data_IF_494333399767
#
_entry.id   IF_494333399767
#
_cell.length_a   1.000
_cell.length_b   1.000
_cell.length_c   1.000
_cell.angle_alpha   90.00
_cell.angle_beta   90.00
_cell.angle_gamma   90.00
#
_symmetry.space_group_name_H-M   'P 1'
#
loop_
_entity.id
_entity.type
_entity.pdbx_description
1 polymer ?
#
# COMPACT_ATOMS: atom_id res chain seq x y z
N UNK A 1 40.36 2.53 13.40
CA UNK A 1 39.21 1.61 13.14
C UNK A 1 39.54 1.44 11.62
N UNK A 2 39.90 0.22 11.63
CA UNK A 2 40.11 -0.73 10.05
C UNK A 2 38.87 0.33 9.20
N UNK A 3 37.41 -0.06 9.53
CA UNK A 3 36.29 -0.12 8.94
C UNK A 3 36.06 1.43 8.43
N UNK A 4 36.31 2.20 9.17
CA UNK A 4 36.58 3.65 8.84
C UNK A 4 37.28 3.88 7.72
N UNK A 5 38.78 3.37 7.79
CA UNK A 5 39.91 3.71 6.70
C UNK A 5 39.33 2.83 5.54
N UNK A 6 38.91 1.59 5.71
CA UNK A 6 38.04 1.03 4.53
C UNK A 6 37.19 1.99 3.60
N UNK A 7 36.40 2.09 4.31
CA UNK A 7 34.94 2.98 3.76
C UNK A 7 35.53 4.45 3.00
N UNK A 8 36.51 5.04 3.96
CA UNK A 8 37.48 6.13 3.26
C UNK A 8 38.05 5.25 1.64
N UNK A 9 38.76 4.60 1.69
CA UNK A 9 39.66 4.06 1.06
C UNK A 9 38.43 3.65 -0.16
N UNK A 10 37.28 2.67 0.00
CA UNK A 10 36.54 2.45 -1.01
C UNK A 10 35.96 3.88 -1.72
N UNK A 11 35.98 4.88 -1.19
CA UNK A 11 35.66 6.19 -1.27
C UNK A 11 36.17 6.98 -2.56
N UNK A 12 37.55 6.77 -1.67
CA UNK A 12 38.64 7.69 -2.75
C UNK A 12 39.66 6.68 -3.60
N UNK A 13 39.65 5.39 -3.76
CA UNK A 13 40.83 4.53 -4.36
C UNK A 13 40.30 4.45 -5.73
N UNK A 14 41.27 4.11 -6.75
CA UNK A 14 40.89 4.21 -8.14
C UNK A 14 41.35 3.22 -8.92
N UNK A 15 42.46 2.67 -8.13
CA UNK A 15 43.02 1.55 -8.82
C UNK A 15 42.01 -0.18 -8.23
N UNK A 16 41.61 -0.81 -9.33
CA UNK A 16 40.59 -1.61 -9.20
C UNK A 16 40.45 -2.78 -7.97
N UNK A 17 42.20 -3.21 -8.46
CA UNK A 17 42.67 -4.21 -7.71
C UNK A 17 42.28 -4.02 -6.02
N UNK A 18 42.99 -2.99 -5.64
CA UNK A 18 43.20 -2.58 -4.06
C UNK A 18 41.82 -2.03 -3.21
N UNK A 19 40.59 -1.76 -4.37
CA UNK A 19 39.29 -1.35 -4.11
C UNK A 19 38.51 -2.79 -4.03
N UNK A 20 38.87 -4.16 -4.80
CA UNK A 20 38.40 -4.88 -4.68
C UNK A 20 38.58 -6.36 -3.27
N UNK A 21 40.38 -5.61 -2.91
CA UNK A 21 40.62 -6.60 -1.63
C UNK A 21 40.16 -5.37 -0.43
N UNK A 22 40.04 -4.10 -0.54
CA UNK A 22 38.85 -3.45 0.29
C UNK A 22 38.12 -3.52 0.63
N UNK A 23 37.45 -3.96 -0.20
CA UNK A 23 35.48 -3.91 -0.01
C UNK A 23 35.41 -5.85 0.20
N UNK A 24 36.09 -6.67 0.15
CA UNK A 24 36.50 -8.19 0.09
C UNK A 24 36.87 -7.84 1.98
N UNK A 25 37.71 -7.10 1.98
CA UNK A 25 38.18 -7.12 4.06
C UNK A 25 36.68 -6.73 4.19
N UNK A 26 36.07 -5.74 4.33
CA UNK A 26 35.08 -4.17 4.78
C UNK A 26 33.69 -5.42 4.74
N UNK A 27 33.30 -6.67 4.01
CA UNK A 27 32.27 -7.61 4.23
C UNK A 27 32.64 -8.76 4.91
N UNK A 28 33.79 -9.23 5.09
CA UNK A 28 34.53 -9.58 6.02
C UNK A 28 34.39 -9.21 7.69
N UNK A 29 34.55 -7.87 7.98
CA UNK A 29 34.34 -7.42 9.30
C UNK A 29 32.93 -7.14 9.67
N UNK A 30 31.93 -6.50 8.41
CA UNK A 30 30.64 -6.55 8.58
C UNK A 30 29.86 -7.93 8.65
N UNK A 31 30.21 -8.97 8.14
CA UNK A 31 29.57 -10.19 8.04
C UNK A 31 29.90 -10.67 9.27
N UNK A 32 30.76 -10.77 9.98
CA UNK A 32 31.89 -12.02 11.53
C UNK A 32 30.58 -11.72 12.59
N UNK A 33 31.15 -12.55 13.31
CA UNK A 33 31.11 -12.51 14.97
C UNK A 33 31.27 -11.12 15.76
N UNK A 34 30.18 -11.11 16.42
CA UNK A 34 30.85 -9.82 17.37
C UNK A 34 31.78 -9.91 18.07
N UNK A 35 32.57 -10.95 18.52
CA UNK A 35 33.35 -10.98 19.56
C UNK A 35 34.93 -11.13 19.14
N UNK A 36 35.12 -11.15 17.73
CA UNK A 36 35.98 -10.99 17.14
C UNK A 36 36.20 -9.61 15.69
N UNK A 37 35.17 -9.25 15.75
CA UNK A 37 35.14 -8.25 15.01
C UNK A 37 34.82 -6.65 15.55
N UNK A 38 34.59 -5.57 14.80
CA UNK A 38 34.22 -4.12 15.09
C UNK A 38 33.08 -4.44 15.95
N UNK A 39 32.56 -3.60 17.10
CA UNK A 39 31.13 -3.37 17.36
C UNK A 39 30.17 -2.81 16.51
N UNK A 40 28.47 -3.61 16.87
CA UNK A 40 27.99 -3.20 16.56
C UNK A 40 27.56 -1.84 16.04
N UNK A 41 27.60 -0.87 16.97
CA UNK A 41 27.10 0.37 16.36
C UNK A 41 27.63 0.86 15.28
N UNK A 42 29.40 0.31 14.67
CA UNK A 42 30.58 0.70 14.02
C UNK A 42 30.14 0.25 12.58
N UNK A 43 29.72 -1.15 12.75
CA UNK A 43 29.41 -1.86 11.13
C UNK A 43 27.89 -1.00 11.46
N UNK A 44 26.95 -1.27 11.82
CA UNK A 44 25.47 -0.45 11.55
C UNK A 44 25.80 0.98 10.77
N UNK A 45 26.52 1.77 11.46
CA UNK A 45 26.84 3.19 11.11
C UNK A 45 27.53 3.00 9.56
N UNK A 46 28.76 2.30 9.32
CA UNK A 46 29.00 1.81 8.04
C UNK A 46 28.47 1.55 7.11
N UNK A 47 27.70 0.41 7.46
CA UNK A 47 26.62 0.05 6.08
C UNK A 47 25.66 1.38 6.07
N UNK A 48 25.17 1.96 6.79
CA UNK A 48 24.33 3.03 6.48
C UNK A 48 25.08 4.23 5.85
N UNK A 49 26.55 4.50 5.94
CA UNK A 49 27.56 5.25 4.85
C UNK A 49 27.31 4.72 3.67
N UNK A 50 27.68 3.79 3.49
CA UNK A 50 27.79 2.86 2.45
C UNK A 50 26.97 2.93 1.46
N UNK A 51 25.65 3.15 1.22
CA UNK A 51 24.72 2.85 0.38
C UNK A 51 24.95 2.39 -0.53
N UNK A 52 25.52 0.82 -0.24
CA UNK A 52 25.94 0.15 -1.42
C UNK A 52 24.89 -1.68 -1.60
N UNK A 53 23.76 -1.26 -2.55
CA UNK A 53 22.95 -2.35 -2.71
C UNK A 53 23.66 -3.74 -2.69
N UNK A 54 25.27 -3.90 -3.48
CA UNK A 54 25.56 -5.15 -3.75
C UNK A 54 25.94 -5.63 -2.02
N UNK A 55 26.83 -4.31 -0.76
CA UNK A 55 27.34 -5.21 0.25
C UNK A 55 26.13 -5.41 1.04
N UNK A 56 24.95 -4.54 0.52
CA UNK A 56 23.98 -5.01 1.82
C UNK A 56 23.12 -6.37 1.32
N UNK A 57 22.97 -7.13 -0.28
CA UNK A 57 22.69 -8.45 -0.60
C UNK A 57 23.57 -9.25 -0.33
N UNK A 58 25.09 -8.90 0.10
CA UNK A 58 26.12 -9.81 0.59
C UNK A 58 25.42 -10.21 1.87
N UNK A 59 25.36 -8.93 3.17
CA UNK A 59 25.49 -8.71 4.45
C UNK A 59 23.94 -9.61 5.39
N UNK A 60 22.79 -9.09 4.05
CA UNK A 60 21.67 -10.09 4.29
C UNK A 60 21.84 -11.58 4.58
N UNK A 61 22.44 -12.14 3.55
CA UNK A 61 22.82 -13.37 2.86
C UNK A 61 23.99 -13.91 4.07
N UNK A 62 24.60 -12.88 4.13
CA UNK A 62 25.85 -13.80 5.23
C UNK A 62 25.94 -13.26 6.31
N UNK A 63 25.64 -11.99 7.14
CA UNK A 63 26.21 -11.68 8.17
C UNK A 63 25.71 -12.60 9.56
N UNK A 64 26.40 -12.92 10.44
CA UNK A 64 26.12 -13.77 11.57
C UNK A 64 25.34 -12.86 12.47
N UNK A 65 25.25 -11.67 12.45
CA UNK A 65 24.59 -10.59 13.33
C UNK A 65 23.36 -10.64 12.93
N UNK A 66 22.53 -10.93 13.58
CA UNK A 66 20.71 -10.21 13.01
C UNK A 66 20.34 -8.71 12.78
N UNK A 67 21.47 -7.99 13.45
CA UNK A 67 20.98 -7.11 13.81
C UNK A 67 21.42 -6.04 12.37
N UNK A 68 22.65 -6.81 11.69
CA UNK A 68 23.73 -6.16 10.59
C UNK A 68 22.74 -6.65 9.55
N UNK A 69 22.01 -7.70 9.34
CA UNK A 69 20.80 -8.30 8.31
C UNK A 69 19.74 -7.55 8.33
N UNK A 70 19.37 -7.07 9.25
CA UNK A 70 18.13 -6.16 9.66
C UNK A 70 17.64 -5.04 8.79
N UNK A 71 19.85 -4.15 9.54
CA UNK A 71 20.08 -3.01 8.89
C UNK A 71 20.24 -2.75 7.48
N UNK A 72 20.85 -4.56 7.19
CA UNK A 72 21.13 -4.48 5.59
C UNK A 72 19.78 -4.67 4.52
N UNK A 73 18.21 -5.06 5.11
CA UNK A 73 17.14 -5.28 4.51
C UNK A 73 16.68 -4.00 4.14
N UNK A 74 17.14 -2.63 4.60
CA UNK A 74 16.88 -0.98 4.46
C UNK A 74 17.47 -0.99 3.04
N UNK A 75 18.52 -1.26 2.48
CA UNK A 75 18.72 -0.88 1.24
C UNK A 75 18.83 -1.96 0.51
N UNK A 76 17.96 -2.99 0.48
CA UNK A 76 17.34 -4.34 -0.53
C UNK A 76 15.77 -3.85 -1.39
N UNK A 77 15.92 -4.20 -2.54
CA UNK A 77 14.74 -3.87 -3.34
C UNK A 77 14.64 -5.21 -4.04
N UNK A 78 15.28 -5.90 -4.47
CA UNK A 78 15.10 -7.19 -4.59
C UNK A 78 13.89 -8.06 -4.38
N UNK A 79 12.39 -8.61 -4.64
CA UNK A 79 11.69 -8.85 -3.54
C UNK A 79 11.60 -10.21 -3.57
N UNK A 80 12.13 -10.74 -4.77
CA UNK A 80 12.58 -12.66 -4.67
C UNK A 80 13.25 -12.47 -3.37
N UNK A 81 14.60 -12.07 -3.21
CA UNK A 81 15.33 -11.67 -2.21
C UNK A 81 14.53 -11.67 -0.72
N UNK A 82 14.34 -10.34 -0.45
CA UNK A 82 13.10 -10.05 0.87
C UNK A 82 12.03 -11.31 0.68
N UNK A 83 11.65 -12.15 -0.25
CA UNK A 83 10.72 -13.33 0.25
C UNK A 83 11.46 -14.31 0.88
N UNK A 84 12.82 -14.74 0.01
CA UNK A 84 13.19 -15.97 0.88
C UNK A 84 13.39 -15.40 2.36
N UNK A 85 14.49 -14.37 2.59
CA UNK A 85 14.74 -13.78 3.90
C UNK A 85 13.38 -14.12 4.92
N UNK A 86 12.40 -13.57 4.23
CA UNK A 86 10.81 -13.79 5.01
C UNK A 86 10.69 -15.17 5.30
N UNK A 87 11.01 -15.71 4.29
CA UNK A 87 10.35 -17.49 4.26
C UNK A 87 11.59 -18.16 5.03
N UNK A 88 12.74 -17.59 4.73
CA UNK A 88 13.82 -18.88 5.16
C UNK A 88 14.83 -18.32 6.31
N UNK A 89 14.78 -16.79 6.62
CA UNK A 89 16.15 -16.68 7.79
C UNK A 89 15.61 -17.24 9.27
N UNK A 90 16.89 -17.35 9.68
CA UNK A 90 16.73 -18.04 11.12
C UNK A 90 16.26 -17.30 12.28
N UNK A 91 15.99 -15.87 12.52
CA UNK A 91 15.60 -15.35 13.07
C UNK A 91 14.85 -14.70 12.54
N UNK A 92 13.79 -14.30 13.62
CA UNK A 92 12.15 -14.14 13.43
C UNK A 92 12.41 -12.28 13.44
N UNK A 93 12.81 -11.61 14.28
CA UNK A 93 13.19 -10.23 13.54
C UNK A 93 13.60 -10.14 12.18
N UNK A 94 14.51 -10.37 11.70
CA UNK A 94 15.30 -10.95 10.50
C UNK A 94 14.03 -11.07 9.01
N UNK A 95 13.41 -12.03 9.72
CA UNK A 95 11.82 -12.43 8.51
C UNK A 95 10.98 -11.36 8.42
N UNK A 96 10.69 -10.94 9.58
CA UNK A 96 9.68 -9.74 10.67
C UNK A 96 10.32 -8.24 9.40
N UNK A 97 11.59 -8.14 9.55
CA UNK A 97 11.75 -6.97 8.92
C UNK A 97 11.82 -6.91 6.97
N UNK A 98 12.10 -8.54 6.99
CA UNK A 98 12.04 -8.77 5.45
C UNK A 98 10.76 -8.60 4.37
N UNK A 99 9.73 -9.14 5.32
CA UNK A 99 8.07 -9.18 5.34
C UNK A 99 7.66 -7.13 5.14
N UNK A 100 7.87 -6.80 6.01
CA UNK A 100 8.06 -4.87 6.03
C UNK A 100 8.37 -4.27 4.88
N UNK A 101 9.12 -4.70 4.29
CA UNK A 101 9.92 -3.99 3.20
C UNK A 101 9.27 -4.97 1.56
N UNK A 102 7.99 -5.57 1.62
CA UNK A 102 7.40 -6.28 0.79
C UNK A 102 6.21 -5.29 0.17
N UNK A 103 5.80 -5.34 -0.76
CA UNK A 103 4.47 -4.38 -1.26
C UNK A 103 3.76 -4.88 -2.46
N UNK A 104 4.52 -6.18 -2.45
CA UNK A 104 4.16 -7.13 -3.53
C UNK A 104 2.60 -8.52 -3.47
N UNK A 105 1.36 -8.23 -3.76
CA UNK A 105 0.17 -8.89 -2.93
C UNK A 105 0.79 -10.56 -2.79
N UNK A 106 1.35 -10.77 -4.43
CA UNK A 106 2.06 -11.73 -4.31
C UNK A 106 2.52 -12.52 -4.16
N UNK A 107 3.42 -11.73 -3.19
CA UNK A 107 5.06 -12.42 -2.25
C UNK A 107 3.99 -12.49 -0.68
N UNK A 108 3.29 -11.48 -0.59
CA UNK A 108 2.37 -12.08 0.58
C UNK A 108 1.70 -13.03 0.78
N UNK A 109 1.16 -13.40 -0.36
CA UNK A 109 0.28 -14.64 -0.21
C UNK A 109 1.28 -15.94 -0.05
N UNK A 110 2.86 -16.25 -0.58
CA UNK A 110 3.62 -16.95 -1.05
C UNK A 110 4.33 -16.93 0.66
N UNK A 111 4.52 -15.72 0.99
CA UNK A 111 5.00 -15.63 2.58
C UNK A 111 4.40 -16.52 3.09
N UNK A 112 2.98 -16.30 3.05
CA UNK A 112 2.15 -16.53 4.16
C UNK A 112 2.06 -17.97 4.02
N UNK A 113 1.79 -18.81 2.97
CA UNK A 113 1.72 -19.78 2.92
C UNK A 113 3.00 -20.68 3.08
N UNK A 114 4.27 -20.19 2.82
CA UNK A 114 5.43 -20.94 3.15
C UNK A 114 5.51 -20.74 4.86
N UNK A 115 5.28 -20.10 5.67
CA UNK A 115 5.69 -19.61 7.25
C UNK A 115 4.27 -20.60 7.64
N UNK A 116 3.36 -20.63 7.44
CA UNK A 116 2.20 -21.00 7.67
C UNK A 116 2.64 -22.09 9.47
N UNK A 117 3.11 -23.14 8.75
CA UNK A 117 3.35 -23.75 9.76
C UNK A 117 5.29 -24.07 10.43
N UNK A 118 5.91 -22.91 10.09
CA UNK A 118 7.23 -22.46 10.65
C UNK A 118 6.96 -21.50 11.31
N UNK A 119 6.42 -19.89 10.99
CA UNK A 119 6.34 -19.02 11.48
C UNK A 119 5.00 -18.18 11.87
N UNK A 120 4.14 -18.33 12.48
CA UNK A 120 2.50 -17.95 12.62
C UNK A 120 2.31 -16.66 12.49
N UNK A 121 3.86 -16.32 13.48
CA UNK A 121 3.57 -14.36 12.97
C UNK A 121 3.89 -13.60 11.99
N UNK A 122 4.95 -14.38 11.48
CA UNK A 122 5.52 -13.74 10.24
C UNK A 122 3.80 -14.27 9.02
N UNK A 123 3.23 -15.38 8.98
CA UNK A 123 2.29 -15.97 8.17
C UNK A 123 1.26 -14.95 8.62
N UNK A 124 0.57 -15.06 9.64
CA UNK A 124 -0.56 -13.94 10.15
C UNK A 124 -0.56 -12.31 9.69
N UNK A 125 0.57 -11.82 9.31
CA UNK A 125 1.24 -10.42 9.56
C UNK A 125 0.86 -10.73 7.68
N UNK A 126 1.43 -11.26 6.75
CA UNK A 126 1.55 -11.34 5.49
C UNK A 126 -0.30 -11.63 5.29
N UNK A 127 -1.08 -12.56 5.69
CA UNK A 127 -2.20 -12.37 5.26
C UNK A 127 -2.99 -11.27 6.06
N UNK A 128 -2.78 -10.37 6.81
CA UNK A 128 -3.43 -9.38 7.62
C UNK A 128 -3.17 -8.58 6.35
N UNK A 129 -1.94 -7.94 5.56
CA UNK A 129 -1.38 -7.44 4.86
C UNK A 129 -2.15 -7.62 3.31
N UNK A 130 -2.20 -8.44 3.05
CA UNK A 130 -2.93 -8.82 1.47
C UNK A 130 -4.77 -8.96 1.75
N UNK A 131 -4.65 -9.15 3.19
CA UNK A 131 -5.90 -8.84 3.48
C UNK A 131 -6.65 -7.52 2.88
N UNK A 132 -5.89 -6.38 3.89
CA UNK A 132 -5.99 -5.01 3.81
C UNK A 132 -5.80 -4.57 2.29
N UNK A 133 -4.89 -4.99 1.37
CA UNK A 133 -5.06 -4.71 0.15
C UNK A 133 -6.07 -5.00 -0.74
N UNK A 134 -6.58 -6.43 -0.64
CA UNK A 134 -7.75 -6.70 -1.25
C UNK A 134 -9.05 -5.98 -0.72
N UNK A 135 -9.02 -5.36 0.41
CA UNK A 135 -10.20 -4.68 0.84
C UNK A 135 -10.01 -3.04 0.29
N UNK A 136 -8.81 -2.67 0.16
CA UNK A 136 -8.20 -1.31 -0.64
C UNK A 136 -8.96 -1.02 -1.67
N UNK A 137 -8.45 -2.37 -2.50
CA UNK A 137 -8.85 -2.50 -3.88
C UNK A 137 -10.21 -2.56 -4.25
N UNK A 138 -10.98 -3.20 -3.60
CA UNK A 138 -12.33 -3.60 -3.47
C UNK A 138 -12.80 -2.50 -3.50
N UNK A 139 -12.79 -1.84 -2.50
CA UNK A 139 -12.93 -0.16 -2.26
C UNK A 139 -12.74 1.20 -3.23
N UNK A 140 -11.52 0.88 -3.80
CA UNK A 140 -11.18 1.75 -5.06
C UNK A 140 -12.27 1.07 -6.07
N UNK A 141 -12.39 -0.27 -6.23
CA UNK A 141 -13.32 -0.64 -7.42
C UNK A 141 -14.59 -0.37 -7.38
N UNK A 142 -15.25 -0.44 -6.12
CA UNK A 142 -16.66 0.06 -5.76
C UNK A 142 -16.70 1.47 -6.16
N UNK A 143 -16.04 2.52 -5.07
CA UNK A 143 -15.95 3.66 -5.56
C UNK A 143 -15.88 4.17 -6.96
N UNK A 144 -15.27 3.74 -7.43
CA UNK A 144 -15.56 4.36 -9.10
C UNK A 144 -16.30 4.15 -9.56
N UNK A 145 -16.85 2.78 -9.58
CA UNK A 145 -18.15 2.13 -10.48
C UNK A 145 -19.01 2.95 -9.65
N UNK A 146 -19.67 3.71 -8.42
CA UNK A 146 -20.64 4.86 -8.05
C UNK A 146 -20.30 5.87 -8.55
N UNK A 147 -18.78 6.26 -8.87
CA UNK A 147 -19.18 7.38 -9.55
C UNK A 147 -19.44 7.42 -10.78
N UNK A 148 -19.34 6.05 -11.29
CA UNK A 148 -19.85 6.03 -12.92
C UNK A 148 -21.48 5.86 -13.20
N UNK A 149 -21.87 5.40 -11.90
CA UNK A 149 -23.43 5.10 -11.74
C UNK A 149 -23.70 6.64 -11.65
N UNK A 150 -23.05 7.17 -10.94
CA UNK A 150 -23.96 8.52 -10.54
C UNK A 150 -23.71 9.51 -11.72
N UNK A 151 -22.51 9.22 -12.94
CA UNK A 151 -22.32 9.95 -13.82
C UNK A 151 -23.76 10.04 -15.08
N UNK A 152 -24.03 8.49 -14.81
CA UNK A 152 -24.58 8.38 -15.90
C UNK A 152 -26.10 8.60 -15.35
N UNK A 153 -26.38 8.64 -14.40
CA UNK A 153 -27.82 9.01 -13.93
C UNK A 153 -27.54 10.85 -14.08
N UNK A 154 -26.43 11.48 -14.41
CA UNK A 154 -26.87 12.67 -14.36
C UNK A 154 -26.98 12.91 -16.23
N UNK A 155 -26.43 11.98 -16.68
CA UNK A 155 -26.04 12.37 -18.20
C UNK A 155 -27.97 11.72 -18.71
N UNK A 156 -28.83 11.28 -17.77
CA UNK A 156 -29.94 10.81 -18.68
C UNK A 156 -31.42 12.01 -18.32
N UNK A 157 -31.91 12.06 -19.13
CA UNK A 157 -33.23 12.49 -18.68
C UNK A 157 -33.90 12.00 -17.37
N UNK A 158 -34.58 12.96 -16.44
CA UNK A 158 -34.94 12.64 -15.24
C UNK A 158 -36.15 12.23 -15.04
N UNK A 159 -36.95 11.41 -14.64
CA UNK A 159 -37.63 10.23 -14.28
C UNK A 159 -38.17 10.42 -12.46
N UNK A 160 -39.42 10.20 -12.53
CA UNK A 160 -39.56 9.81 -10.75
C UNK A 160 -38.68 8.79 -10.31
N UNK A 161 -38.97 7.33 -10.81
CA UNK A 161 -37.92 6.47 -10.18
C UNK A 161 -36.54 6.98 -10.10
N UNK A 162 -35.88 7.99 -10.53
CA UNK A 162 -34.45 8.33 -10.35
C UNK A 162 -34.28 8.61 -9.01
N UNK A 163 -35.38 9.37 -7.82
CA UNK A 163 -35.23 9.45 -7.13
C UNK A 163 -34.63 8.18 -5.81
N UNK A 164 -35.34 7.40 -6.11
CA UNK A 164 -34.95 5.41 -5.57
C UNK A 164 -33.76 5.53 -6.12
N UNK A 165 -33.40 5.90 -6.90
CA UNK A 165 -31.92 5.08 -7.35
C UNK A 165 -30.38 6.16 -7.13
N UNK A 166 -31.29 7.69 -6.68
CA UNK A 166 -30.44 8.13 -6.14
C UNK A 166 -30.08 7.63 -5.04
N UNK A 167 -31.43 7.73 -3.80
CA UNK A 167 -31.04 7.26 -2.57
C UNK A 167 -30.36 5.66 -2.02
N UNK A 168 -30.63 5.08 -2.88
CA UNK A 168 -29.73 3.65 -3.21
C UNK A 168 -27.88 4.12 -3.26
N UNK A 169 -27.65 5.03 -4.42
CA UNK A 169 -26.23 5.27 -4.37
C UNK A 169 -25.81 6.21 -3.37
N UNK A 170 -26.36 7.25 -2.91
CA UNK A 170 -26.26 7.73 -1.88
C UNK A 170 -26.30 6.52 -0.23
N UNK A 171 -26.64 6.27 -0.29
CA UNK A 171 -27.02 4.92 0.87
C UNK A 171 -25.48 4.43 0.41
N UNK A 172 -25.23 3.76 -0.70
CA UNK A 172 -23.79 2.93 -1.06
C UNK A 172 -22.51 3.92 -0.83
N UNK A 173 -22.59 5.21 -1.50
CA UNK A 173 -21.66 6.34 -1.07
C UNK A 173 -21.37 6.06 0.02
N UNK A 174 -22.36 6.44 1.56
CA UNK A 174 -22.22 6.69 2.58
C UNK A 174 -21.09 5.82 3.72
N UNK A 175 -21.04 4.42 3.04
CA UNK A 175 -20.06 3.66 3.68
C UNK A 175 -19.00 3.48 3.08
N UNK A 176 -18.58 3.86 1.72
CA UNK A 176 -17.37 3.91 1.68
C UNK A 176 -16.76 5.49 1.46
N UNK A 177 -17.96 6.65 2.21
CA UNK A 177 -16.98 7.70 1.57
C UNK A 177 -15.59 8.22 3.20
N UNK A 178 -15.68 7.54 4.04
CA UNK A 178 -14.64 7.49 4.72
C UNK A 178 -13.49 6.88 4.33
N UNK A 179 -13.55 6.15 3.17
CA UNK A 179 -12.02 5.30 2.66
C UNK A 179 -12.19 6.02 1.48
N UNK A 180 -13.04 6.91 0.74
CA UNK A 180 -12.79 7.16 -0.91
C UNK A 180 -11.69 8.44 -0.84
N UNK A 181 -11.05 8.38 -1.83
CA UNK A 181 -10.05 9.07 -2.18
C UNK A 181 -10.50 10.41 -2.55
N UNK A 182 -10.04 11.92 -1.95
CA UNK A 182 -10.28 12.64 -2.16
C UNK A 182 -11.19 13.33 -3.62
N UNK A 183 -9.99 12.42 -4.74
CA UNK A 183 -10.77 12.38 -6.16
C UNK A 183 -11.92 11.99 -6.20
N UNK A 184 -12.32 10.86 -5.93
CA UNK A 184 -13.63 10.10 -5.80
C UNK A 184 -14.70 11.24 -5.18
N UNK A 185 -14.27 11.14 -3.96
CA UNK A 185 -15.12 12.30 -3.43
C UNK A 185 -16.27 13.52 -4.39
N UNK A 186 -15.21 14.38 -4.59
CA UNK A 186 -15.27 15.48 -5.48
C UNK A 186 -15.81 14.90 -6.18
N UNK A 187 -15.50 13.76 -7.52
CA UNK A 187 -16.07 13.50 -8.43
C UNK A 187 -17.97 13.17 -8.46
N UNK A 188 -18.19 12.28 -7.18
CA UNK A 188 -19.42 11.73 -6.80
C UNK A 188 -20.17 13.01 -6.58
N UNK A 189 -19.53 14.10 -5.53
CA UNK A 189 -20.60 15.47 -5.35
C UNK A 189 -20.80 16.49 -6.33
N UNK A 190 -19.72 16.09 -7.16
CA UNK A 190 -20.22 16.86 -8.48
C UNK A 190 -21.27 16.38 -9.88
N UNK A 191 -21.02 15.52 -9.59
CA UNK A 191 -22.32 14.17 -10.29
C UNK A 191 -23.52 14.68 -9.55
N UNK A 192 -23.76 14.13 -8.86
CA UNK A 192 -24.79 14.28 -7.47
C UNK A 192 -25.54 15.43 -7.68
N UNK A 193 -24.97 16.76 -7.67
CA UNK A 193 -25.72 17.88 -7.14
C UNK A 193 -26.27 18.14 -8.59
N UNK A 194 -26.39 18.06 -9.20
CA UNK A 194 -26.97 18.45 -10.73
C UNK A 194 -28.17 17.41 -10.39
N UNK A 195 -28.30 16.22 -10.07
CA UNK A 195 -29.64 14.89 -9.95
C UNK A 195 -30.19 15.47 -9.00
N UNK A 196 -29.84 15.91 -7.88
CA UNK A 196 -30.59 16.02 -6.80
C UNK A 196 -31.42 17.39 -7.21
N UNK A 197 -30.93 18.17 -7.72
CA UNK A 197 -31.61 19.88 -8.04
C UNK A 197 -32.66 19.55 -8.92
N UNK A 198 -32.09 18.63 -10.01
CA UNK A 198 -33.52 17.98 -11.33
C UNK A 198 -34.51 17.37 -10.91
N UNK A 199 -33.83 16.35 -9.78
CA UNK A 199 -35.43 15.94 -9.02
C UNK A 199 -36.40 17.01 -8.18
N UNK A 200 -35.44 17.62 -7.76
CA UNK A 200 -36.18 18.49 -6.83
C UNK A 200 -37.15 19.57 -8.04
N UNK A 201 -36.48 19.98 -8.67
CA UNK A 201 -37.77 20.34 -9.97
C UNK A 201 -38.94 19.82 -10.33
N UNK A 202 -38.26 18.33 -10.73
CA UNK A 202 -39.72 17.65 -10.91
C UNK A 202 -40.45 17.35 -10.33
N UNK A 203 -40.50 17.49 -8.92
CA UNK A 203 -41.29 17.36 -7.69
C UNK A 203 -42.34 18.28 -7.61
N UNK A 204 -41.60 19.38 -7.80
CA UNK A 204 -42.32 20.61 -7.90
C UNK A 204 -43.03 20.81 -9.04
N UNK A 205 -42.67 20.38 -10.47
CA UNK A 205 -43.27 20.50 -10.55
C UNK A 205 -44.74 19.88 -11.02
N UNK A 206 -44.38 18.04 -10.86
CA UNK A 206 -45.82 17.24 -10.57
C UNK A 206 -46.82 17.58 -9.65
N UNK A 207 -46.04 18.35 -8.77
CA UNK A 207 -46.70 19.10 -7.72
C UNK A 207 -47.89 20.03 -8.06
N UNK A 208 -47.41 21.05 -8.50
CA UNK A 208 -48.35 21.96 -9.64
C UNK A 208 -49.39 21.28 -10.27
N UNK A 209 -49.05 20.49 -11.01
CA UNK A 209 -49.52 19.53 -12.19
C UNK A 209 -50.58 18.66 -11.69
N UNK A 210 -50.38 18.11 -10.49
CA UNK A 210 -51.47 17.46 -9.38
C UNK A 210 -52.54 18.51 -9.06
N UNK A 211 -52.15 19.97 -8.78
CA UNK A 211 -53.05 20.82 -8.02
C UNK A 211 -53.82 21.75 -8.85
N UNK A 212 -53.56 21.52 -10.30
CA UNK A 212 -54.03 21.84 -11.47
C UNK A 212 -55.20 21.07 -11.70
N UNK A 213 -55.12 19.52 -11.89
CA UNK A 213 -55.71 18.28 -11.93
C UNK A 213 -56.49 18.37 -10.95
N UNK A 214 -56.34 18.67 -9.46
CA UNK A 214 -57.33 18.50 -8.82
C UNK A 214 -58.57 19.35 -8.82
N UNK A 215 -57.96 20.92 -9.00
CA UNK A 215 -58.87 21.89 -9.42
C UNK A 215 -59.66 21.94 -10.38
N UNK A 216 -59.04 21.17 -11.44
CA UNK A 216 -60.31 20.84 -13.01
C UNK A 216 -61.12 20.06 -12.32
N UNK A 217 -60.97 18.96 -11.67
CA UNK A 217 -61.84 18.22 -11.09
C UNK A 217 -62.98 18.66 -10.28
N UNK A 218 -62.47 19.46 -9.74
CA UNK A 218 -63.60 20.38 -8.65
C UNK A 218 -64.92 21.41 -9.59
N UNK A 219 -64.06 22.05 -10.92
CA UNK A 219 -64.28 22.62 -11.57
C UNK A 219 -65.80 21.97 -12.02
N UNK A 220 -65.80 20.24 -12.87
CA UNK A 220 -66.07 19.80 -13.63
C UNK A 220 -66.87 19.02 -12.93
N UNK A 221 -67.17 18.80 -11.56
CA UNK A 221 -68.25 18.37 -11.12
C UNK A 221 -69.24 19.30 -10.40
N UNK A 222 -69.06 20.62 -10.83
CA UNK A 222 -70.09 21.38 -9.37
C UNK A 222 -70.72 22.08 -11.22
#
# INVERSE_FOLDING_TARGET
DDLALLTELLATETVPSLREVAGQRQRVLLAGPLHTGPPLELRLETLQQARAPELSVFLVRQAEVADVRVAALEQVKETALLCDIAIGDAVAAVRRAALERIEDPQAWETISRETRNKDKQVSRLARERLDAWQQARADRENTERLCREMEELQARTRHAGDAVHLRRLDGQWAALEPVAAAEFTERYRRARGPVAAGLEQLAVLQGKRRAICEHLEKLLAG
#
